data_IF_569317624052
#
_entry.id   IF_569317624052
#
_cell.length_a   1.000
_cell.length_b   1.000
_cell.length_c   1.000
_cell.angle_alpha   90.00
_cell.angle_beta   90.00
_cell.angle_gamma   90.00
#
_symmetry.space_group_name_H-M   'P 1'
#
loop_
_entity.id
_entity.type
_entity.pdbx_description
1 polymer ?
#
# COMPACT_ATOMS: atom_id res chain seq x y z
N UNK A 1 -42.53 14.85 -7.52
CA UNK A 1 -41.62 15.87 -7.94
C UNK A 1 -40.25 16.00 -7.61
N UNK A 2 -40.03 15.38 -5.92
CA UNK A 2 -38.44 14.49 -5.45
C UNK A 2 -38.12 13.73 -6.82
N UNK A 3 -38.77 12.59 -6.98
CA UNK A 3 -38.84 11.45 -7.92
C UNK A 3 -38.49 11.84 -9.34
N UNK A 4 -39.14 12.96 -9.60
CA UNK A 4 -39.07 13.44 -11.14
C UNK A 4 -37.77 13.90 -11.78
N UNK A 5 -37.36 14.86 -10.01
CA UNK A 5 -36.37 15.64 -10.38
C UNK A 5 -35.00 14.95 -10.46
N UNK A 6 -35.37 13.99 -9.63
CA UNK A 6 -34.28 12.64 -9.42
C UNK A 6 -33.76 11.69 -10.57
N UNK A 7 -35.26 11.38 -11.33
CA UNK A 7 -35.17 10.89 -12.68
C UNK A 7 -34.52 11.87 -13.94
N UNK A 8 -34.77 13.05 -13.49
CA UNK A 8 -33.81 14.14 -14.36
C UNK A 8 -32.41 14.29 -14.55
N UNK A 9 -32.18 14.53 -13.23
CA UNK A 9 -30.76 14.38 -13.03
C UNK A 9 -30.10 13.23 -13.44
N UNK A 10 -30.11 12.23 -12.99
CA UNK A 10 -29.95 10.32 -13.33
C UNK A 10 -29.83 10.14 -15.23
N UNK A 11 -31.01 10.92 -15.68
CA UNK A 11 -31.04 11.34 -17.17
C UNK A 11 -30.11 11.69 -18.00
N UNK A 12 -29.77 13.04 -16.88
CA UNK A 12 -28.67 13.96 -17.61
C UNK A 12 -27.13 13.53 -17.40
N UNK A 13 -27.37 12.96 -16.42
CA UNK A 13 -25.74 12.24 -15.98
C UNK A 13 -25.46 10.80 -16.51
N UNK A 14 -26.47 10.21 -17.09
CA UNK A 14 -26.32 9.02 -18.21
C UNK A 14 -26.24 9.87 -19.84
N UNK A 15 -26.79 10.62 -19.93
CA UNK A 15 -26.72 11.38 -21.15
C UNK A 15 -25.31 11.90 -21.65
N UNK A 16 -24.69 13.18 -20.41
CA UNK A 16 -23.48 13.59 -20.36
C UNK A 16 -22.56 12.44 -20.54
N UNK A 17 -22.50 11.46 -19.88
CA UNK A 17 -21.40 10.24 -19.42
C UNK A 17 -21.38 9.21 -20.85
N UNK A 18 -22.48 9.31 -21.62
CA UNK A 18 -22.53 8.20 -22.89
C UNK A 18 -22.49 9.14 -24.07
N UNK A 19 -22.13 10.71 -23.48
CA UNK A 19 -21.03 11.39 -24.55
C UNK A 19 -19.27 11.53 -24.46
N UNK A 20 -18.81 10.90 -24.63
CA UNK A 20 -17.55 10.85 -24.36
C UNK A 20 -16.54 12.23 -24.42
N UNK A 21 -17.31 12.88 -25.25
CA UNK A 21 -16.64 14.04 -25.76
C UNK A 21 -16.86 14.80 -24.54
N UNK A 22 -17.92 15.06 -24.15
CA UNK A 22 -17.98 16.16 -23.63
C UNK A 22 -17.72 16.29 -21.68
N UNK A 23 -17.56 15.55 -21.33
CA UNK A 23 -16.61 15.03 -19.72
C UNK A 23 -14.59 15.65 -19.60
N UNK A 24 -14.53 15.97 -20.78
CA UNK A 24 -13.22 17.11 -20.72
C UNK A 24 -13.71 18.63 -20.41
N UNK A 25 -15.40 19.03 -20.65
CA UNK A 25 -15.68 20.81 -20.38
C UNK A 25 -15.23 20.52 -18.88
N UNK A 26 -15.44 22.41 -19.23
CA UNK A 26 -15.75 22.70 -17.40
C UNK A 26 -16.73 23.06 -16.95
N UNK A 27 -17.69 21.67 -17.35
CA UNK A 27 -19.11 22.05 -16.82
C UNK A 27 -19.41 20.72 -16.37
N UNK A 28 -18.74 19.64 -17.05
CA UNK A 28 -18.40 18.43 -16.13
C UNK A 28 -18.16 18.61 -14.87
N UNK A 29 -17.19 19.58 -14.71
CA UNK A 29 -16.16 19.57 -13.06
C UNK A 29 -17.21 20.26 -11.95
N UNK A 30 -17.85 21.52 -12.53
CA UNK A 30 -19.25 22.48 -11.68
C UNK A 30 -20.32 21.14 -11.13
N UNK A 31 -20.80 20.68 -12.43
CA UNK A 31 -21.19 19.22 -11.84
C UNK A 31 -21.52 18.46 -11.20
N UNK A 32 -19.89 17.85 -11.28
CA UNK A 32 -19.50 16.72 -10.45
C UNK A 32 -19.24 17.64 -9.28
N UNK A 33 -18.87 18.59 -9.15
CA UNK A 33 -18.34 19.67 -8.31
C UNK A 33 -19.74 19.43 -7.18
N UNK A 34 -20.92 20.04 -7.78
CA UNK A 34 -22.26 20.08 -7.10
C UNK A 34 -22.49 18.81 -6.83
N UNK A 35 -22.86 17.83 -7.26
CA UNK A 35 -23.08 16.37 -7.30
C UNK A 35 -22.54 15.63 -6.15
N UNK A 36 -21.00 15.65 -5.79
CA UNK A 36 -20.33 15.57 -4.24
C UNK A 36 -20.71 16.67 -3.33
N UNK A 37 -20.90 17.93 -3.67
CA UNK A 37 -21.25 18.82 -2.70
C UNK A 37 -22.95 18.75 -1.72
N UNK A 38 -23.62 17.69 -3.06
CA UNK A 38 -25.02 17.68 -2.11
C UNK A 38 -25.14 16.83 -2.22
N UNK A 39 -24.27 14.99 -2.48
CA UNK A 39 -24.19 13.64 -2.41
C UNK A 39 -23.34 13.35 -1.15
N UNK A 40 -22.94 14.02 -0.11
CA UNK A 40 -22.31 14.21 1.15
C UNK A 40 -23.08 14.22 1.96
N UNK A 41 -24.62 15.18 1.53
CA UNK A 41 -25.53 15.35 2.20
C UNK A 41 -27.14 14.68 1.97
N UNK A 42 -27.05 14.33 0.53
CA UNK A 42 -28.09 13.49 0.46
C UNK A 42 -27.66 11.68 0.02
N UNK A 43 -28.61 11.08 1.04
CA UNK A 43 -28.25 9.88 0.71
C UNK A 43 -29.03 9.22 -0.80
N UNK A 44 -30.07 9.72 -1.18
CA UNK A 44 -30.70 9.58 -2.21
C UNK A 44 -29.82 9.78 -3.70
N UNK A 45 -29.58 10.72 -3.65
CA UNK A 45 -28.75 11.50 -4.31
C UNK A 45 -27.46 10.44 -4.46
N UNK A 46 -26.90 10.00 -3.44
CA UNK A 46 -25.53 8.78 -3.60
C UNK A 46 -26.63 7.61 -4.37
N UNK A 47 -27.45 7.17 -4.03
CA UNK A 47 -28.36 6.16 -4.51
C UNK A 47 -28.13 6.34 -5.74
N UNK A 48 -29.03 7.40 -6.77
CA UNK A 48 -29.47 7.75 -7.40
C UNK A 48 -27.84 7.84 -8.73
N UNK A 49 -26.57 7.81 -8.53
CA UNK A 49 -25.34 8.65 -8.89
C UNK A 49 -24.83 7.09 -9.24
N UNK A 50 -24.98 5.96 -7.89
CA UNK A 50 -24.37 4.79 -8.22
C UNK A 50 -24.89 3.70 -9.47
N UNK A 51 -25.37 3.68 -10.10
CA UNK A 51 -25.68 3.29 -11.10
C UNK A 51 -24.64 3.60 -12.38
N UNK A 52 -24.88 5.21 -12.55
CA UNK A 52 -23.79 5.66 -13.50
C UNK A 52 -22.27 5.51 -13.22
N UNK A 53 -21.59 5.54 -11.96
CA UNK A 53 -20.75 5.14 -11.20
C UNK A 53 -20.07 3.84 -11.75
N UNK A 54 -20.77 3.09 -11.42
CA UNK A 54 -20.94 1.29 -11.94
C UNK A 54 -20.23 1.03 -13.07
N UNK A 55 -21.07 2.15 -14.49
CA UNK A 55 -21.30 1.81 -15.81
C UNK A 55 -20.08 2.12 -16.43
N UNK A 56 -18.99 2.91 -15.94
CA UNK A 56 -17.90 3.53 -16.08
C UNK A 56 -16.62 4.03 -15.51
N UNK A 57 -16.11 3.60 -14.32
CA UNK A 57 -15.54 3.57 -13.41
C UNK A 57 -14.36 3.83 -13.65
N UNK A 58 -13.48 3.62 -14.57
CA UNK A 58 -12.39 3.96 -15.12
C UNK A 58 -12.19 5.40 -15.80
N UNK A 59 -13.38 5.70 -16.59
CA UNK A 59 -13.84 7.27 -16.63
C UNK A 59 -14.13 8.63 -15.65
N UNK A 60 -14.82 7.83 -14.89
CA UNK A 60 -15.17 8.72 -13.52
C UNK A 60 -14.14 8.86 -12.63
N UNK A 61 -13.36 7.68 -12.46
CA UNK A 61 -11.70 7.76 -12.14
C UNK A 61 -10.98 9.06 -12.78
N UNK A 62 -10.84 8.65 -14.25
CA UNK A 62 -9.57 9.54 -15.13
C UNK A 62 -10.08 11.19 -14.92
N UNK A 63 -11.59 11.26 -14.69
CA UNK A 63 -12.37 12.76 -14.73
C UNK A 63 -11.53 13.44 -13.28
N UNK A 64 -11.88 12.94 -12.12
CA UNK A 64 -11.36 13.13 -10.86
C UNK A 64 -10.03 13.50 -10.73
N UNK A 65 -9.08 12.41 -11.12
CA UNK A 65 -7.90 12.53 -11.25
C UNK A 65 -7.50 13.78 -12.12
N UNK A 66 -8.20 13.71 -13.42
CA UNK A 66 -7.99 15.14 -14.40
C UNK A 66 -8.49 16.62 -13.54
N UNK A 67 -9.11 16.70 -13.14
CA UNK A 67 -9.89 17.42 -11.86
C UNK A 67 -8.56 18.17 -10.86
N UNK A 68 -8.29 17.13 -10.29
CA UNK A 68 -6.84 17.45 -9.65
C UNK A 68 -5.64 17.77 -10.14
N UNK A 69 -5.22 17.10 -11.37
CA UNK A 69 -4.23 17.75 -12.00
C UNK A 69 -4.66 18.99 -12.34
N UNK A 70 -5.51 19.85 -13.06
CA UNK A 70 -5.78 21.27 -13.47
C UNK A 70 -5.61 22.02 -12.30
N UNK A 71 -6.90 21.42 -11.29
CA UNK A 71 -6.08 22.75 -9.65
C UNK A 71 -4.22 22.42 -9.64
N UNK A 72 -3.89 21.44 -9.22
CA UNK A 72 -2.16 21.57 -9.56
C UNK A 72 -1.95 22.84 -9.99
N UNK A 73 -1.86 22.69 -11.49
CA UNK A 73 -1.03 23.25 -12.81
C UNK A 73 -1.54 24.60 -12.63
N UNK A 74 -3.07 25.11 -11.78
CA UNK A 74 -3.48 26.18 -11.99
C UNK A 74 -2.87 27.69 -11.46
N UNK A 75 -2.46 28.50 -12.20
CA UNK A 75 -1.89 29.98 -11.62
C UNK A 75 -2.70 31.03 -11.59
N UNK A 76 -3.10 31.83 -10.70
CA UNK A 76 -2.75 31.24 -9.25
C UNK A 76 -4.14 30.04 -8.71
N UNK A 77 -2.97 28.93 -7.83
CA UNK A 77 -4.12 28.49 -7.50
C UNK A 77 -5.08 28.60 -7.01
N UNK A 78 -6.06 28.09 -6.81
CA UNK A 78 -7.18 28.20 -6.03
C UNK A 78 -7.89 27.15 -5.34
N UNK A 79 -7.60 27.60 -4.08
CA UNK A 79 -7.57 26.27 -3.14
C UNK A 79 -8.98 25.72 -2.92
N UNK A 80 -10.13 26.65 -2.71
CA UNK A 80 -11.26 25.75 -2.48
C UNK A 80 -11.25 24.53 -3.39
N UNK A 81 -10.89 25.38 -5.04
CA UNK A 81 -11.00 24.22 -6.36
C UNK A 81 -10.36 22.79 -5.94
N UNK A 82 -9.08 23.12 -5.44
CA UNK A 82 -8.36 21.86 -4.97
C UNK A 82 -8.62 21.38 -3.59
N UNK A 83 -9.49 21.86 -2.61
CA UNK A 83 -9.85 21.00 -1.53
C UNK A 83 -11.07 20.35 -2.38
N UNK A 84 -11.63 20.94 -3.10
CA UNK A 84 -12.63 19.76 -3.93
C UNK A 84 -12.38 18.70 -4.62
N UNK A 85 -11.80 19.22 -5.60
CA UNK A 85 -10.76 18.19 -6.32
C UNK A 85 -10.51 16.98 -5.26
N UNK A 86 -9.62 17.55 -3.67
CA UNK A 86 -9.37 16.20 -2.91
C UNK A 86 -10.30 15.44 -2.00
N UNK A 87 -11.78 16.38 -2.13
CA UNK A 87 -12.88 15.56 -1.34
C UNK A 87 -13.68 14.59 -1.93
N UNK A 88 -13.44 15.13 -3.80
CA UNK A 88 -13.95 14.38 -4.42
C UNK A 88 -13.08 12.75 -4.37
N UNK A 89 -12.37 12.27 -4.20
CA UNK A 89 -11.71 10.87 -3.85
C UNK A 89 -12.30 9.92 -3.13
N UNK A 90 -12.90 10.25 -1.95
CA UNK A 90 -13.24 9.49 -0.98
C UNK A 90 -14.60 9.04 -1.26
N UNK A 91 -15.20 10.34 -1.31
CA UNK A 91 -16.91 10.31 -2.36
C UNK A 91 -16.89 9.37 -3.28
N UNK A 92 -16.27 9.63 -4.61
CA UNK A 92 -16.40 8.61 -5.02
C UNK A 92 -16.12 7.07 -5.32
N UNK A 93 -14.48 6.71 -4.56
CA UNK A 93 -14.28 5.73 -3.76
C UNK A 93 -15.16 4.89 -2.93
N UNK A 94 -16.41 5.16 -2.46
CA UNK A 94 -17.29 4.96 -1.59
C UNK A 94 -18.43 4.18 -2.36
N UNK A 95 -18.95 5.21 -3.30
CA UNK A 95 -19.73 4.76 -4.40
C UNK A 95 -19.64 3.46 -5.03
N UNK A 96 -18.86 3.41 -5.33
CA UNK A 96 -17.97 1.75 -5.94
C UNK A 96 -16.73 1.39 -5.78
N UNK A 97 -16.26 0.22 -5.70
CA UNK A 97 -15.34 -0.49 -5.14
C UNK A 97 -14.47 -0.39 -6.53
N UNK A 98 -15.05 -0.47 -7.90
CA UNK A 98 -14.43 -1.09 -9.32
C UNK A 98 -13.95 0.71 -9.28
N UNK A 99 -14.49 1.81 -9.13
CA UNK A 99 -13.95 3.25 -9.07
C UNK A 99 -12.85 3.42 -7.78
N UNK A 100 -13.01 2.95 -6.73
CA UNK A 100 -11.86 3.11 -5.49
C UNK A 100 -10.60 2.59 -6.15
N UNK A 101 -10.87 1.43 -6.70
CA UNK A 101 -9.44 0.43 -7.51
C UNK A 101 -8.89 1.22 -8.19
N UNK A 102 -9.50 1.46 -9.05
CA UNK A 102 -8.95 2.82 -10.57
C UNK A 102 -8.31 3.72 -9.73
N UNK A 103 -8.84 4.47 -9.01
CA UNK A 103 -9.03 5.39 -8.21
C UNK A 103 -7.60 5.45 -7.60
N UNK A 104 -7.52 4.58 -6.58
CA UNK A 104 -6.50 4.34 -5.44
C UNK A 104 -5.45 3.85 -6.31
N UNK A 105 -5.15 3.17 -7.27
CA UNK A 105 -4.10 2.94 -8.28
C UNK A 105 -3.83 3.69 -9.09
N UNK A 106 -3.86 4.73 -9.35
CA UNK A 106 -3.15 6.24 -10.28
C UNK A 106 -3.29 7.37 -9.25
N UNK A 107 -3.90 7.51 -8.60
CA UNK A 107 -4.17 8.78 -7.57
C UNK A 107 -2.89 9.24 -7.05
N UNK A 108 -2.12 8.27 -6.44
CA UNK A 108 -0.90 8.19 -5.64
C UNK A 108 0.10 9.61 -5.63
N UNK A 109 0.20 9.57 -7.21
CA UNK A 109 1.39 10.90 -7.46
C UNK A 109 0.91 12.54 -7.84
N UNK A 110 -0.57 12.45 -7.59
CA UNK A 110 -0.77 13.72 -7.88
C UNK A 110 -1.52 14.21 -6.49
N UNK A 111 -2.51 13.03 -5.81
CA UNK A 111 -1.94 13.24 -4.23
C UNK A 111 -0.34 13.84 -3.56
N UNK A 112 0.45 13.39 -3.40
CA UNK A 112 1.60 13.54 -2.78
C UNK A 112 1.79 15.14 -3.65
N UNK A 113 1.82 14.94 -5.23
CA UNK A 113 2.45 16.56 -5.90
C UNK A 113 1.19 17.55 -4.72
N UNK A 114 -0.08 17.44 -4.54
CA UNK A 114 -1.18 18.23 -3.99
C UNK A 114 -0.82 18.80 -2.46
N UNK A 115 -0.23 17.74 -2.05
CA UNK A 115 0.07 17.88 -0.23
C UNK A 115 1.69 18.75 -0.39
N UNK A 116 2.70 18.37 -1.49
CA UNK A 116 3.92 19.05 -1.66
C UNK A 116 3.28 20.65 -1.46
N UNK A 117 2.41 20.70 -2.63
CA UNK A 117 2.39 22.11 -3.30
C UNK A 117 1.52 23.08 -1.51
N UNK A 118 0.87 22.44 -0.72
CA UNK A 118 0.36 23.12 0.07
C UNK A 118 1.65 23.00 1.08
N UNK A 119 2.03 21.98 1.50
CA UNK A 119 3.38 22.17 2.75
C UNK A 119 4.67 22.86 1.86
N UNK A 120 4.49 23.44 0.86
CA UNK A 120 5.85 24.11 0.37
C UNK A 120 6.04 25.26 0.54
N UNK A 121 4.67 26.08 0.92
CA UNK A 121 4.72 27.45 0.96
C UNK A 121 5.28 27.69 1.39
N UNK A 122 6.40 29.21 1.27
CA UNK A 122 7.02 29.57 2.53
C UNK A 122 6.27 30.80 3.40
N UNK A 123 5.22 31.46 2.61
CA UNK A 123 4.52 32.15 3.34
C UNK A 123 2.99 31.81 4.11
N UNK A 124 3.08 32.26 5.42
CA UNK A 124 1.65 31.97 6.01
C UNK A 124 0.37 32.47 5.04
N UNK A 125 -0.76 31.19 5.26
CA UNK A 125 -1.89 31.54 4.88
C UNK A 125 -2.75 32.87 5.02
N UNK A 126 -3.44 32.95 4.14
CA UNK A 126 -4.76 33.43 5.12
C UNK A 126 -5.29 33.01 5.96
N UNK A 127 -6.22 33.58 6.59
CA UNK A 127 -7.18 32.98 7.82
C UNK A 127 -8.04 32.26 6.96
N UNK A 128 -8.99 32.61 6.24
CA UNK A 128 -9.38 31.55 5.03
C UNK A 128 -9.02 31.16 4.46
N UNK A 129 -7.73 31.07 3.84
CA UNK A 129 -6.91 29.54 3.07
C UNK A 129 -6.48 28.83 3.86
N UNK A 130 -6.08 29.28 5.25
CA UNK A 130 -5.81 27.75 6.16
C UNK A 130 -6.31 26.84 6.67
N UNK A 131 -8.11 27.27 6.60
CA UNK A 131 -8.85 26.39 7.19
C UNK A 131 -8.88 24.88 5.90
N UNK A 132 -8.98 25.97 4.43
CA UNK A 132 -9.02 25.47 3.50
C UNK A 132 -7.54 24.64 3.39
N UNK A 133 -6.67 24.82 3.45
CA UNK A 133 -5.36 24.13 3.65
C UNK A 133 -5.30 22.99 4.57
N UNK A 134 -5.40 22.77 5.47
CA UNK A 134 -5.53 22.03 6.53
C UNK A 134 -6.53 20.94 6.43
N UNK A 135 -7.90 21.22 6.27
CA UNK A 135 -8.52 20.47 5.56
C UNK A 135 -8.00 19.14 4.17
N UNK A 136 -7.71 20.43 3.44
CA UNK A 136 -6.98 19.61 2.15
C UNK A 136 -5.71 18.77 2.63
N UNK A 137 -5.05 18.99 3.41
CA UNK A 137 -3.78 18.23 3.81
C UNK A 137 -4.23 16.82 4.75
N UNK A 138 -5.50 16.75 5.63
CA UNK A 138 -6.30 15.69 6.21
C UNK A 138 -6.68 14.89 5.19
N UNK A 139 -7.31 15.32 4.11
CA UNK A 139 -8.09 14.61 3.53
C UNK A 139 -7.14 13.64 2.42
N UNK A 140 -6.12 14.80 2.11
CA UNK A 140 -5.26 14.11 1.02
C UNK A 140 -4.28 13.09 1.76
N UNK A 141 -3.85 13.22 2.80
CA UNK A 141 -2.81 12.13 3.52
C UNK A 141 -3.75 10.99 3.65
N UNK A 142 -4.52 11.28 4.06
CA UNK A 142 -6.17 9.85 3.86
C UNK A 142 -6.36 9.35 3.15
N UNK A 143 -6.48 10.03 2.06
CA UNK A 143 -6.48 9.35 0.28
C UNK A 143 -5.01 8.90 0.10
N UNK A 144 -3.88 8.89 0.32
CA UNK A 144 -2.53 8.56 -0.28
C UNK A 144 -2.32 7.46 1.01
N UNK A 145 -2.85 7.68 2.37
CA UNK A 145 -3.21 6.37 3.06
C UNK A 145 -4.09 5.07 2.52
N UNK A 146 -4.85 5.10 1.41
CA UNK A 146 -5.89 4.46 1.67
C UNK A 146 -5.18 4.00 0.11
N UNK A 147 -4.74 5.26 -0.85
CA UNK A 147 -3.86 4.92 -2.13
C UNK A 147 -2.78 3.33 -1.87
N UNK A 148 -1.77 3.71 -0.56
CA UNK A 148 -0.75 2.84 -0.12
C UNK A 148 -1.10 1.53 0.37
N UNK A 149 -2.67 1.81 0.90
CA UNK A 149 -3.44 0.44 1.57
C UNK A 149 -3.24 -0.30 0.74
N UNK A 150 -3.81 0.01 -0.10
CA UNK A 150 -4.35 -0.99 -0.98
C UNK A 150 -3.83 -1.66 -2.00
N UNK A 151 -2.88 -0.99 -2.01
CA UNK A 151 -1.45 -1.54 -3.61
C UNK A 151 0.06 -0.85 -3.14
N UNK A 152 0.57 -1.62 -2.56
CA UNK A 152 2.55 -2.06 -2.26
C UNK A 152 2.34 -1.03 -3.60
N UNK A 153 3.11 -0.67 -4.79
CA UNK A 153 3.41 -0.19 -5.53
C UNK A 153 2.92 1.33 -5.77
N UNK A 154 1.76 1.13 -4.89
CA UNK A 154 1.09 3.01 -4.71
C UNK A 154 2.22 3.67 -3.51
N UNK A 155 2.95 2.56 -2.78
CA UNK A 155 3.30 3.28 -1.80
C UNK A 155 4.94 3.40 -2.22
N UNK A 156 5.13 3.04 -3.48
CA UNK A 156 6.28 2.78 -3.84
C UNK A 156 6.52 4.65 -5.07
N UNK A 157 5.17 4.17 -5.77
CA UNK A 157 4.88 5.49 -6.29
C UNK A 157 4.75 6.62 -5.74
N UNK A 158 4.23 6.96 -4.39
CA UNK A 158 4.52 7.78 -3.33
C UNK A 158 6.01 8.05 -2.85
N UNK A 159 6.36 7.13 -3.01
CA UNK A 159 8.26 7.67 -2.61
C UNK A 159 8.54 8.29 -3.57
N UNK A 160 8.77 7.40 -4.98
CA UNK A 160 8.64 8.51 -6.03
C UNK A 160 7.93 10.07 -5.98
N UNK A 161 7.28 10.22 -5.44
CA UNK A 161 6.43 11.95 -5.43
C UNK A 161 6.57 12.32 -4.61
N UNK A 162 7.91 12.23 -3.07
CA UNK A 162 8.27 13.19 -2.42
C UNK A 162 7.29 13.07 -1.61
N UNK A 163 6.85 11.91 -1.19
CA UNK A 163 5.42 12.10 -0.09
C UNK A 163 6.48 11.99 1.53
N UNK A 164 7.57 11.11 1.63
CA UNK A 164 8.70 11.32 2.57
C UNK A 164 8.54 13.49 2.67
N UNK A 165 9.30 13.78 2.31
CA UNK A 165 9.52 15.28 2.25
C UNK A 165 8.48 16.01 2.14
N UNK A 166 7.52 15.58 1.78
CA UNK A 166 5.66 16.13 2.36
C UNK A 166 5.41 16.67 3.82
N UNK A 167 5.75 14.71 4.43
CA UNK A 167 5.22 14.62 5.97
C UNK A 167 6.09 15.46 6.71
N UNK A 168 7.60 15.17 6.50
CA UNK A 168 8.21 15.67 6.74
C UNK A 168 8.50 17.86 7.15
N UNK A 169 7.44 18.44 6.39
CA UNK A 169 7.26 19.47 6.12
C UNK A 169 6.11 19.88 6.47
N UNK A 170 5.01 19.06 7.31
CA UNK A 170 3.91 19.76 8.44
C UNK A 170 4.36 20.13 9.14
N UNK A 171 5.33 19.96 10.22
CA UNK A 171 5.43 20.47 11.97
C UNK A 171 5.90 21.51 11.10
N UNK A 172 7.09 21.87 10.15
CA UNK A 172 7.01 23.67 9.36
C UNK A 172 5.61 24.13 9.10
N UNK A 173 5.01 23.99 8.52
CA UNK A 173 3.77 24.24 8.26
C UNK A 173 2.63 24.39 8.98
N UNK A 174 2.67 23.54 10.04
CA UNK A 174 1.84 24.04 11.45
C UNK A 174 2.38 24.81 12.14
N UNK A 175 4.05 25.23 12.25
CA UNK A 175 4.52 25.58 13.03
C UNK A 175 4.56 27.31 12.82
N UNK A 176 4.43 27.25 11.45
CA UNK A 176 4.64 28.77 10.52
C UNK A 176 3.19 29.61 10.56
N UNK A 177 1.69 28.49 10.32
CA UNK A 177 0.76 29.18 10.43
C UNK A 177 0.05 29.19 11.63
N UNK A 178 0.99 28.75 13.13
CA UNK A 178 0.30 28.63 13.99
C UNK A 178 -1.09 27.94 14.85
N UNK A 179 -1.21 26.51 14.04
CA UNK A 179 -2.31 25.69 13.97
C UNK A 179 -1.85 25.42 15.82
N UNK A 180 -3.32 24.81 16.14
CA UNK A 180 -2.46 24.19 17.50
C UNK A 180 -2.73 22.90 17.60
N UNK A 181 -1.42 22.12 18.08
CA UNK A 181 -1.26 20.86 17.76
C UNK A 181 -2.51 20.05 17.82
N UNK A 182 -3.48 19.44 18.78
CA UNK A 182 -4.59 19.01 18.97
C UNK A 182 -5.58 19.41 18.31
N UNK A 183 -5.56 20.60 17.43
CA UNK A 183 -6.49 20.81 16.41
C UNK A 183 -6.93 19.91 15.06
N UNK A 184 -5.60 19.67 14.80
CA UNK A 184 -5.29 18.99 13.43
C UNK A 184 -5.15 17.65 13.31
N UNK A 185 -6.28 16.75 13.31
CA UNK A 185 -6.49 15.50 12.85
C UNK A 185 -5.30 14.72 11.50
N UNK A 186 -4.39 15.45 11.12
CA UNK A 186 -3.47 15.32 10.00
C UNK A 186 -2.18 14.70 10.82
N UNK A 187 -1.98 14.63 12.02
CA UNK A 187 -1.09 13.78 12.77
C UNK A 187 -1.22 12.74 12.54
N UNK A 188 -2.25 12.20 13.17
CA UNK A 188 -2.86 10.55 13.25
C UNK A 188 -2.87 9.91 11.98
N UNK A 189 -2.96 10.62 11.23
CA UNK A 189 -3.04 9.86 9.66
C UNK A 189 -1.34 10.20 9.02
N UNK A 190 -0.96 10.86 9.50
CA UNK A 190 0.69 10.79 9.15
C UNK A 190 1.26 9.80 9.72
N UNK A 191 0.94 9.47 11.24
CA UNK A 191 1.31 8.65 12.10
C UNK A 191 1.22 7.04 11.44
N UNK A 192 -0.05 6.94 11.00
CA UNK A 192 -0.53 5.67 10.20
C UNK A 192 0.00 5.38 9.15
N UNK A 193 0.49 6.29 8.19
CA UNK A 193 1.28 6.43 6.85
C UNK A 193 2.62 5.89 6.82
N UNK A 194 3.41 6.49 8.07
CA UNK A 194 5.01 6.31 8.32
C UNK A 194 5.07 4.83 9.35
N UNK A 195 4.11 4.62 9.86
CA UNK A 195 3.86 2.77 10.34
C UNK A 195 3.81 2.11 9.22
N UNK A 196 2.62 2.48 8.18
CA UNK A 196 2.50 1.36 7.07
C UNK A 196 4.01 1.57 6.16
N UNK A 197 4.30 2.82 5.90
CA UNK A 197 5.75 2.86 5.72
C UNK A 197 6.43 2.01 6.37
N UNK A 198 6.63 1.72 7.47
CA UNK A 198 7.60 0.85 8.43
C UNK A 198 7.16 -0.62 7.91
N UNK A 199 5.81 -1.05 8.09
CA UNK A 199 5.68 -2.17 8.02
C UNK A 199 5.86 -2.91 6.40
N UNK A 200 6.15 -2.12 5.44
CA UNK A 200 5.87 -2.06 3.94
C UNK A 200 7.40 -2.07 3.48
N UNK A 201 8.32 -2.15 4.65
CA UNK A 201 9.82 -2.30 4.60
C UNK A 201 10.37 -3.72 4.33
N UNK A 202 9.30 -4.37 4.73
CA UNK A 202 9.66 -6.36 4.37
C UNK A 202 9.47 -6.52 2.72
N UNK A 203 8.66 -5.75 1.87
CA UNK A 203 8.71 -5.88 0.40
C UNK A 203 10.23 -5.38 -0.14
N UNK A 204 10.83 -6.14 -0.47
CA UNK A 204 12.36 -5.56 -1.34
C UNK A 204 12.03 -4.71 -2.22
N UNK A 205 11.06 -4.36 -3.18
CA UNK A 205 10.46 -3.52 -3.94
C UNK A 205 10.88 -1.80 -3.18
N UNK A 206 9.91 -1.93 -2.08
CA UNK A 206 9.55 -0.47 -1.41
C UNK A 206 10.60 -0.34 -0.79
N UNK A 207 11.16 -1.20 -0.01
CA UNK A 207 12.40 -1.17 0.89
C UNK A 207 14.01 -0.46 0.51
N UNK A 208 13.72 -0.72 -1.07
CA UNK A 208 14.76 -0.36 -2.11
C UNK A 208 14.30 1.47 -2.01
N UNK A 209 13.37 1.81 -2.03
CA UNK A 209 12.56 3.47 -2.45
C UNK A 209 12.50 3.82 -1.41
N UNK A 210 11.95 3.40 -0.19
CA UNK A 210 11.65 4.41 0.68
C UNK A 210 13.34 4.51 0.85
N UNK A 211 14.40 3.77 1.52
CA UNK A 211 15.48 4.25 1.27
C UNK A 211 16.52 5.18 0.88
N UNK A 212 16.02 5.27 -0.38
CA UNK A 212 16.77 6.34 -1.69
C UNK A 212 15.99 7.64 -0.99
N UNK A 213 14.11 7.58 -1.13
CA UNK A 213 13.48 8.60 -0.72
C UNK A 213 13.94 9.53 1.01
N UNK A 214 14.29 8.31 1.73
CA UNK A 214 15.03 8.45 3.58
C UNK A 214 15.89 9.29 3.07
N UNK A 215 16.97 9.09 2.59
CA UNK A 215 18.33 9.75 2.11
C UNK A 215 17.91 11.11 0.90
N UNK A 216 17.23 11.47 0.41
CA UNK A 216 16.44 12.76 0.06
C UNK A 216 15.57 14.10 1.29
N UNK A 217 15.20 12.58 2.13
CA UNK A 217 14.13 13.51 3.35
C UNK A 217 15.01 14.44 4.84
N UNK A 218 16.30 13.77 4.48
CA UNK A 218 17.20 13.66 6.10
C UNK A 218 17.34 14.97 5.88
N UNK A 219 17.54 16.07 4.71
CA UNK A 219 17.97 17.51 4.94
C UNK A 219 16.59 17.98 5.87
N UNK A 220 15.53 17.80 5.98
CA UNK A 220 14.36 18.75 6.34
C UNK A 220 14.55 18.30 8.02
N UNK A 221 15.00 17.12 8.12
CA UNK A 221 14.99 16.83 10.04
C UNK A 221 15.62 17.77 10.63
N UNK A 222 16.29 18.83 10.51
CA UNK A 222 16.01 20.30 11.39
C UNK A 222 14.50 20.66 11.46
N UNK A 223 13.89 20.96 10.49
CA UNK A 223 12.56 21.79 10.47
C UNK A 223 11.36 20.75 11.74
N UNK A 224 12.10 19.66 12.17
CA UNK A 224 11.31 18.59 12.56
C UNK A 224 10.73 18.84 14.14
N UNK A 225 9.88 19.07 14.42
CA UNK A 225 9.67 18.98 16.32
C UNK A 225 9.79 17.71 16.77
N UNK A 226 11.15 17.97 17.60
CA UNK A 226 11.71 16.03 17.93
C UNK A 226 11.25 15.55 18.95
N UNK A 227 10.43 15.91 19.37
CA UNK A 227 9.48 15.59 20.79
C UNK A 227 8.21 15.00 20.06
N UNK A 228 7.48 15.60 18.82
CA UNK A 228 6.31 15.38 18.28
C UNK A 228 6.28 14.00 17.55
N UNK A 229 5.11 13.56 17.53
CA UNK A 229 4.90 12.24 16.67
C UNK A 229 5.70 11.74 15.46
N UNK A 230 5.63 12.94 14.40
CA UNK A 230 6.09 13.01 13.33
C UNK A 230 7.77 12.21 13.42
N UNK A 231 8.85 13.21 14.28
CA UNK A 231 9.47 12.66 14.49
C UNK A 231 9.82 11.44 15.32
N UNK A 232 9.08 10.78 15.94
CA UNK A 232 9.10 9.71 16.78
C UNK A 232 8.82 8.53 15.69
N UNK A 233 8.10 8.65 14.69
CA UNK A 233 7.83 7.69 13.96
C UNK A 233 8.75 7.69 12.86
N UNK A 234 9.05 9.22 12.59
CA UNK A 234 10.25 9.42 10.89
C UNK A 234 11.60 8.72 11.70
N UNK A 235 12.41 8.74 12.75
CA UNK A 235 13.55 7.60 12.90
C UNK A 235 13.13 6.69 13.15
N UNK A 236 11.85 5.89 13.48
CA UNK A 236 11.32 4.04 13.62
C UNK A 236 11.30 3.81 12.03
N UNK A 237 11.06 4.35 11.43
CA UNK A 237 11.07 3.99 9.60
C UNK A 237 12.36 4.08 9.36
N UNK A 238 13.30 4.57 9.63
CA UNK A 238 14.96 4.82 9.04
C UNK A 238 15.67 3.97 9.96
N UNK A 239 15.16 3.78 10.93
CA UNK A 239 16.39 2.36 11.72
C UNK A 239 15.30 0.79 11.34
N UNK A 240 14.00 0.90 11.04
CA UNK A 240 14.12 -0.40 10.62
C UNK A 240 13.83 -0.40 9.03
N UNK A 241 14.31 0.89 8.14
CA UNK A 241 14.72 0.56 7.25
C UNK A 241 16.43 0.27 6.92
N UNK A 242 16.97 0.75 7.69
CA UNK A 242 18.03 0.54 7.92
C UNK A 242 18.72 -0.96 7.96
N UNK A 243 18.22 -1.51 8.75
CA UNK A 243 18.35 -2.91 9.72
C UNK A 243 17.70 -3.51 8.55
N UNK A 244 16.76 -3.39 7.74
CA UNK A 244 16.32 -4.53 6.87
C UNK A 244 17.18 -4.51 5.68
N UNK A 245 17.69 -3.48 4.98
CA UNK A 245 18.65 -3.05 3.60
C UNK A 245 19.86 -3.86 4.23
N UNK A 246 20.82 -3.93 5.66
CA UNK A 246 21.81 -4.39 6.47
C UNK A 246 21.34 -6.36 6.07
N UNK A 247 20.04 -6.28 6.38
CA UNK A 247 20.02 -8.12 6.48
C UNK A 247 19.55 -8.63 4.93
N UNK A 248 19.54 -7.55 4.21
CA UNK A 248 19.06 -8.16 2.66
C UNK A 248 20.11 -8.46 2.14
N UNK A 249 21.38 -7.04 2.23
CA UNK A 249 22.69 -7.03 1.65
C UNK A 249 23.22 -8.54 1.66
N UNK A 250 23.24 -8.68 2.83
CA UNK A 250 23.47 -10.41 3.83
C UNK A 250 23.13 -11.37 3.14
N UNK A 251 21.64 -11.59 3.08
CA UNK A 251 21.03 -12.21 1.94
C UNK A 251 21.27 -12.10 0.69
N UNK A 252 21.58 -11.33 0.26
CA UNK A 252 21.94 -11.08 -1.40
C UNK A 252 22.87 -11.77 -1.46
N UNK A 253 24.44 -11.38 -0.46
CA UNK A 253 25.81 -12.34 -0.70
C UNK A 253 25.61 -13.66 -0.60
N UNK A 254 24.95 -13.95 0.46
CA UNK A 254 25.27 -15.70 0.73
C UNK A 254 24.07 -16.66 -0.51
N UNK A 255 23.55 -15.86 -0.85
CA UNK A 255 22.42 -17.05 -1.54
C UNK A 255 22.33 -16.81 -3.19
N UNK A 256 23.20 -15.92 -3.81
CA UNK A 256 22.98 -15.70 -4.90
C UNK A 256 21.63 -15.16 -5.84
N UNK A 257 20.86 -15.88 -5.20
CA UNK A 257 19.14 -15.90 -5.75
C UNK A 257 18.63 -14.42 -5.27
N UNK A 258 19.19 -13.60 -4.63
CA UNK A 258 18.30 -12.08 -4.49
C UNK A 258 18.48 -11.19 -5.88
N UNK A 259 19.28 -11.56 -6.78
CA UNK A 259 19.56 -10.76 -7.85
C UNK A 259 19.45 -11.22 -9.02
N UNK A 260 19.26 -12.71 -9.24
CA UNK A 260 19.40 -13.20 -10.40
C UNK A 260 18.20 -13.93 -10.89
N UNK A 261 16.90 -13.56 -10.39
CA UNK A 261 15.71 -14.69 -11.00
C UNK A 261 15.28 -13.65 -12.45
N UNK A 262 15.34 -14.39 -13.07
CA UNK A 262 14.91 -14.38 -14.50
C UNK A 262 13.36 -15.60 -14.75
N UNK A 263 12.61 -14.94 -14.97
CA UNK A 263 11.37 -15.52 -14.90
C UNK A 263 11.14 -16.63 -16.25
N UNK A 264 11.96 -16.09 -17.55
CA UNK A 264 11.82 -16.85 -18.66
C UNK A 264 12.75 -18.21 -18.15
N UNK A 265 11.90 -19.35 -18.03
CA UNK A 265 12.08 -20.98 -17.68
C UNK A 265 13.50 -21.22 -18.86
N UNK A 266 13.74 -20.39 -20.04
CA UNK A 266 14.68 -21.08 -21.07
C UNK A 266 15.99 -20.55 -20.55
N UNK A 267 15.96 -19.33 -20.38
CA UNK A 267 16.93 -18.24 -19.55
C UNK A 267 18.29 -19.00 -19.50
N UNK A 268 19.80 -19.30 -19.96
CA UNK A 268 20.62 -19.71 -19.76
C UNK A 268 21.20 -19.84 -18.05
N UNK A 269 20.32 -18.24 -17.39
CA UNK A 269 20.68 -18.13 -15.90
C UNK A 269 22.58 -17.80 -15.86
N UNK A 270 23.26 -17.42 -16.95
CA UNK A 270 24.06 -16.94 -16.72
C UNK A 270 24.58 -15.54 -16.48
N UNK A 271 23.45 -14.92 -17.02
CA UNK A 271 23.34 -13.32 -16.99
C UNK A 271 23.47 -12.89 -15.80
N UNK A 272 24.52 -11.97 -15.30
CA UNK A 272 24.91 -11.29 -14.23
C UNK A 272 24.11 -9.53 -14.22
N UNK A 273 23.19 -9.54 -15.39
CA UNK A 273 22.55 -8.48 -15.49
C UNK A 273 21.84 -7.84 -14.39
N UNK A 274 21.01 -7.09 -13.99
CA UNK A 274 20.26 -6.37 -13.14
C UNK A 274 19.04 -7.09 -13.72
N UNK A 275 17.99 -7.46 -13.49
CA UNK A 275 16.88 -7.95 -14.10
C UNK A 275 15.77 -6.46 -13.40
N UNK A 276 15.11 -6.81 -14.82
CA UNK A 276 14.17 -5.70 -15.19
C UNK A 276 12.66 -6.29 -15.31
N UNK A 277 11.90 -5.15 -14.26
CA UNK A 277 10.34 -6.05 -14.55
C UNK A 277 9.46 -6.01 -15.34
N UNK A 278 8.79 -6.58 -15.47
CA UNK A 278 7.75 -6.25 -16.52
C UNK A 278 6.37 -4.97 -16.13
N UNK A 279 6.66 -3.80 -17.02
CA UNK A 279 5.81 -2.72 -16.82
C UNK A 279 4.55 -3.35 -16.41
N UNK A 280 3.96 -4.41 -17.23
CA UNK A 280 2.40 -4.45 -17.48
C UNK A 280 1.96 -5.19 -15.65
N UNK A 281 2.80 -6.25 -15.34
CA UNK A 281 1.96 -6.74 -14.47
C UNK A 281 2.89 -6.89 -13.00
N UNK A 282 3.82 -5.75 -13.15
CA UNK A 282 4.90 -5.77 -11.86
C UNK A 282 5.31 -6.93 -11.50
N UNK A 283 5.01 -8.12 -11.80
CA UNK A 283 5.30 -9.24 -11.11
C UNK A 283 6.75 -10.53 -11.55
N UNK A 284 6.64 -9.97 -12.88
CA UNK A 284 7.84 -10.43 -13.54
C UNK A 284 9.14 -10.07 -14.03
N UNK A 285 10.16 -10.73 -13.51
CA UNK A 285 11.89 -9.77 -14.07
C UNK A 285 12.57 -11.01 -14.74
N UNK A 286 13.42 -9.78 -15.95
CA UNK A 286 13.93 -10.84 -16.95
C UNK A 286 15.34 -9.98 -16.65
N UNK A 287 16.35 -10.75 -17.09
CA UNK A 287 17.61 -10.36 -17.29
C UNK A 287 18.11 -9.57 -18.43
N UNK A 288 17.44 -9.35 -19.68
CA UNK A 288 17.07 -8.58 -20.90
C UNK A 288 15.83 -8.63 -21.41
N UNK A 289 15.64 -7.72 -22.33
CA UNK A 289 14.37 -7.34 -23.25
C UNK A 289 14.01 -9.00 -23.74
N UNK A 290 15.09 -9.76 -24.79
CA UNK A 290 14.97 -10.96 -25.06
C UNK A 290 14.16 -12.25 -24.36
N UNK A 291 14.69 -12.52 -23.11
CA UNK A 291 13.90 -13.12 -22.15
C UNK A 291 12.63 -12.81 -22.10
N UNK A 292 12.27 -11.61 -21.76
CA UNK A 292 10.57 -11.28 -22.07
C UNK A 292 9.92 -11.43 -22.84
N UNK A 293 10.67 -11.16 -23.94
CA UNK A 293 10.21 -11.49 -25.36
C UNK A 293 9.68 -13.01 -25.52
N UNK A 294 10.88 -13.91 -25.28
CA UNK A 294 10.34 -15.38 -25.33
C UNK A 294 9.58 -15.61 -24.21
N UNK A 295 9.39 -15.22 -23.50
CA UNK A 295 8.28 -15.83 -21.93
C UNK A 295 6.94 -15.31 -22.59
N UNK A 296 7.09 -13.70 -22.82
CA UNK A 296 5.56 -13.44 -23.26
C UNK A 296 5.01 -14.50 -24.55
N UNK A 297 5.30 -14.81 -25.23
CA UNK A 297 5.23 -15.99 -26.37
C UNK A 297 4.38 -16.99 -25.63
N UNK A 298 4.72 -17.37 -24.24
CA UNK A 298 4.09 -18.34 -23.66
C UNK A 298 2.78 -17.89 -22.79
N UNK A 299 3.63 -18.56 -21.50
CA UNK A 299 2.06 -18.18 -21.04
C UNK A 299 1.77 -17.04 -19.80
N UNK A 300 2.93 -16.06 -20.26
CA UNK A 300 3.16 -14.54 -19.28
C UNK A 300 2.51 -14.11 -19.98
N UNK A 301 2.06 -13.91 -21.44
CA UNK A 301 0.76 -12.88 -21.75
C UNK A 301 -0.82 -12.75 -21.10
N UNK A 302 -0.91 -14.05 -20.98
CA UNK A 302 -1.99 -14.39 -20.02
C UNK A 302 -2.49 -14.36 -18.94
N UNK A 303 -1.25 -14.63 -18.25
CA UNK A 303 -1.00 -14.46 -16.91
C UNK A 303 -0.91 -13.12 -16.29
N UNK A 304 -0.28 -11.99 -17.32
CA UNK A 304 -0.03 -10.52 -16.99
C UNK A 304 -1.19 -9.92 -17.05
N UNK A 305 -2.61 -10.46 -18.30
CA UNK A 305 -3.52 -9.69 -18.32
C UNK A 305 -4.55 -9.91 -17.49
N UNK A 306 -4.28 -11.56 -16.67
CA UNK A 306 -4.72 -12.08 -15.35
C UNK A 306 -4.85 -11.01 -13.99
N UNK A 307 -3.63 -10.64 -14.11
CA UNK A 307 -2.87 -10.11 -12.86
C UNK A 307 -3.36 -8.26 -13.03
N UNK A 308 -3.49 -7.74 -14.59
CA UNK A 308 -3.69 -7.05 -15.10
C UNK A 308 -5.22 -6.31 -14.29
N UNK A 309 -6.19 -7.89 -14.64
CA UNK A 309 -7.89 -7.33 -14.11
C UNK A 309 -7.66 -7.63 -12.98
N UNK A 310 -7.35 -8.44 -12.39
CA UNK A 310 -7.79 -8.99 -10.72
C UNK A 310 -6.90 -7.45 -9.73
N UNK A 311 -5.97 -6.73 -10.20
CA UNK A 311 -5.87 -5.59 -9.90
C UNK A 311 -6.61 -4.44 -9.74
N UNK A 312 -7.69 -4.62 -10.81
CA UNK A 312 -8.53 -3.71 -11.33
C UNK A 312 -10.01 -3.63 -10.63
N UNK A 313 -10.37 -5.32 -10.40
CA UNK A 313 -11.39 -5.98 -9.99
C UNK A 313 -11.56 -5.95 -8.47
N UNK A 314 -11.05 -7.16 -8.06
CA UNK A 314 -10.26 -7.29 -7.03
C UNK A 314 -9.64 -7.15 -5.71
N UNK A 315 -9.15 -5.77 -6.18
CA UNK A 315 -7.89 -5.09 -5.27
C UNK A 315 -6.58 -5.98 -5.03
N UNK A 316 -6.70 -7.13 -5.86
CA UNK A 316 -5.60 -8.07 -5.62
C UNK A 316 -4.40 -8.04 -6.00
N UNK A 317 -3.44 -7.92 -5.05
CA UNK A 317 -1.83 -7.83 -5.38
C UNK A 317 -1.00 -8.70 -5.05
N UNK A 318 -0.73 -9.57 -6.69
CA UNK A 318 -0.03 -11.08 -6.33
C UNK A 318 1.54 -10.26 -5.94
N UNK A 319 2.25 -10.16 -4.79
CA UNK A 319 3.53 -10.18 -4.49
C UNK A 319 4.57 -10.80 -5.79
N UNK A 320 5.87 -10.35 -5.99
CA UNK A 320 6.47 -10.84 -6.69
C UNK A 320 7.86 -11.75 -6.16
N UNK A 321 8.01 -13.03 -6.69
CA UNK A 321 8.69 -13.92 -6.19
C UNK A 321 10.39 -13.54 -5.74
N UNK A 322 10.55 -12.64 -5.76
CA UNK A 322 11.67 -11.60 -5.18
C UNK A 322 11.49 -11.38 -3.86
N UNK A 323 10.33 -10.32 -3.79
CA UNK A 323 9.58 -9.94 -2.56
C UNK A 323 8.97 -11.26 -1.74
N UNK A 324 8.63 -11.97 -2.05
CA UNK A 324 8.08 -13.59 -1.63
C UNK A 324 9.54 -14.11 -0.50
N UNK A 325 10.52 -14.41 -1.77
CA UNK A 325 11.82 -15.12 -0.86
C UNK A 325 12.71 -14.17 -0.11
N UNK A 326 12.63 -13.01 -0.03
CA UNK A 326 12.98 -12.15 0.96
C UNK A 326 12.10 -12.34 2.24
N UNK A 327 10.87 -12.23 1.74
CA UNK A 327 9.30 -12.08 3.35
C UNK A 327 10.38 -13.44 3.68
N UNK A 328 10.16 -14.56 3.08
CA UNK A 328 10.62 -16.13 3.82
C UNK A 328 11.74 -15.63 4.95
N UNK A 329 12.79 -15.06 4.10
CA UNK A 329 13.77 -15.24 5.05
C UNK A 329 13.99 -13.97 6.52
N UNK A 330 12.98 -12.83 5.91
CA UNK A 330 12.65 -12.08 7.43
C UNK A 330 12.29 -12.77 8.43
N UNK A 331 11.38 -13.56 7.99
CA UNK A 331 10.51 -14.82 8.93
C UNK A 331 11.27 -15.75 9.27
N UNK A 332 12.19 -16.35 8.76
CA UNK A 332 13.22 -17.11 9.27
C UNK A 332 14.12 -16.44 10.18
N UNK A 333 14.48 -15.38 10.14
CA UNK A 333 15.75 -14.40 11.13
C UNK A 333 14.59 -14.52 12.59
N UNK A 334 13.13 -13.83 12.02
CA UNK A 334 12.01 -13.51 13.23
C UNK A 334 12.21 -14.70 13.97
N UNK A 335 11.69 -15.63 13.81
CA UNK A 335 12.11 -17.10 13.84
C UNK A 335 13.07 -17.50 15.21
N UNK A 336 14.09 -17.27 14.41
CA UNK A 336 15.83 -17.93 14.89
C UNK A 336 15.50 -16.99 16.06
N UNK A 337 15.77 -15.48 16.14
CA UNK A 337 15.77 -14.37 17.17
C UNK A 337 14.56 -14.68 18.83
N UNK A 338 13.50 -15.16 18.48
CA UNK A 338 12.38 -15.67 18.86
C UNK A 338 12.31 -17.05 19.50
N UNK A 339 13.04 -17.70 19.32
CA UNK A 339 13.33 -19.24 19.28
C UNK A 339 13.09 -20.03 20.94
N UNK A 340 13.12 -19.30 21.96
CA UNK A 340 12.85 -19.84 23.22
C UNK A 340 11.62 -19.32 23.28
N UNK A 341 10.77 -18.05 22.73
CA UNK A 341 9.49 -17.75 23.02
C UNK A 341 8.69 -18.80 22.12
N UNK A 342 8.94 -19.19 20.92
CA UNK A 342 8.19 -20.13 20.10
C UNK A 342 8.46 -22.03 20.87
N UNK A 343 9.44 -22.25 21.52
CA UNK A 343 9.45 -23.69 22.40
C UNK A 343 8.58 -23.05 23.53
N UNK A 344 8.08 -21.99 24.48
CA UNK A 344 7.45 -22.02 25.12
C UNK A 344 5.70 -21.87 24.95
N UNK A 345 5.56 -21.08 23.49
CA UNK A 345 4.36 -21.47 22.86
C UNK A 345 4.00 -22.78 22.53
N UNK A 346 5.05 -23.65 22.40
CA UNK A 346 4.68 -24.81 21.91
C UNK A 346 4.58 -26.23 23.33
N UNK A 347 5.14 -25.64 24.34
CA UNK A 347 4.87 -26.20 25.43
C UNK A 347 3.69 -25.74 25.77
N UNK A 348 3.22 -24.50 25.89
CA UNK A 348 1.88 -24.49 26.10
C UNK A 348 0.40 -24.68 25.12
N UNK A 349 0.88 -24.79 24.09
CA UNK A 349 -0.16 -25.46 23.08
C UNK A 349 0.03 -26.97 23.44
N UNK A 350 0.28 -27.64 23.92
CA UNK A 350 0.41 -29.33 24.46
C UNK A 350 -0.21 -29.57 25.51
N UNK A 351 0.53 -28.67 26.68
CA UNK A 351 -0.37 -28.58 27.92
C UNK A 351 -1.54 -28.46 27.73
N UNK A 352 -2.69 -27.03 26.55
CA UNK A 352 -3.89 -27.21 27.19
C UNK A 352 -4.20 -27.98 26.11
N UNK A 353 -3.81 -28.38 25.12
CA UNK A 353 -4.35 -29.70 24.29
C UNK A 353 -3.20 -30.94 24.38
N UNK A 354 -3.43 -32.10 24.60
CA UNK A 354 -2.62 -33.24 24.55
C UNK A 354 -2.35 -33.38 23.25
N UNK A 355 -3.13 -33.58 22.28
CA UNK A 355 -3.26 -34.16 20.70
C UNK A 355 -2.56 -33.07 20.01
N UNK A 356 -1.94 -32.09 20.56
CA UNK A 356 -0.87 -31.23 20.28
C UNK A 356 0.13 -31.51 19.73
N UNK A 357 0.82 -32.75 20.69
CA UNK A 357 2.18 -33.41 20.90
C UNK A 357 1.99 -34.43 19.24
N UNK A 358 0.85 -34.80 18.85
CA UNK A 358 1.00 -35.21 17.23
C UNK A 358 0.86 -34.31 16.13
N UNK A 359 0.38 -32.72 16.10
CA UNK A 359 0.90 -31.58 14.86
C UNK A 359 1.45 -30.53 15.15
N UNK A 360 1.51 -29.83 14.23
CA UNK A 360 2.59 -28.61 14.36
C UNK A 360 1.79 -27.07 15.26
N UNK A 361 2.66 -26.84 16.02
CA UNK A 361 2.31 -25.56 16.89
C UNK A 361 2.31 -24.33 15.40
N UNK A 362 0.82 -24.13 14.55
CA UNK A 362 0.91 -22.94 14.00
C UNK A 362 1.37 -21.43 14.75
N UNK A 363 1.83 -20.46 14.08
CA UNK A 363 2.26 -19.21 14.49
C UNK A 363 2.30 -18.09 13.47
N UNK A 364 1.59 -17.24 13.78
CA UNK A 364 1.73 -16.33 12.82
C UNK A 364 3.00 -14.95 12.93
N UNK A 365 3.45 -14.48 12.40
CA UNK A 365 4.85 -13.27 12.44
C UNK A 365 3.91 -12.33 11.58
N UNK A 366 3.39 -11.47 12.28
CA UNK A 366 2.73 -10.74 12.03
C UNK A 366 3.74 -9.36 11.84
N UNK A 367 4.19 -8.93 10.57
CA UNK A 367 5.27 -7.62 10.59
C UNK A 367 4.60 -6.20 10.46
N UNK A 368 3.10 -6.15 10.95
CA UNK A 368 2.82 -5.45 10.69
C UNK A 368 1.66 -4.36 11.64
N UNK A 369 2.62 -4.56 13.25
CA UNK A 369 2.14 -4.38 14.38
C UNK A 369 3.15 -3.05 14.28
N UNK A 370 2.80 -1.67 14.99
CA UNK A 370 3.15 -0.70 15.59
C UNK A 370 4.06 -0.82 16.64
N UNK A 371 4.33 -1.86 17.18
CA UNK A 371 5.10 -2.11 18.41
C UNK A 371 6.62 -3.11 17.18
N UNK A 372 6.25 -3.32 16.34
CA UNK A 372 7.43 -4.28 15.54
C UNK A 372 6.49 -5.24 15.01
N UNK A 373 7.50 -6.51 15.32
CA UNK A 373 7.24 -7.55 14.41
C UNK A 373 6.77 -8.69 15.65
N UNK A 374 5.20 -9.26 15.67
CA UNK A 374 4.29 -9.60 16.73
C UNK A 374 4.20 -11.22 16.40
N UNK A 375 4.71 -12.06 17.43
CA UNK A 375 4.78 -13.23 16.98
C UNK A 375 3.43 -14.20 18.10
N UNK A 376 2.44 -14.66 17.09
CA UNK A 376 1.75 -15.17 17.96
C UNK A 376 0.73 -16.53 17.80
N UNK A 377 0.34 -17.39 18.31
CA UNK A 377 -0.39 -18.97 18.24
C UNK A 377 -1.16 -18.89 17.61
N UNK A 378 -1.74 -19.02 16.42
CA UNK A 378 -3.18 -19.17 15.87
C UNK A 378 -3.48 -20.64 16.18
N UNK A 379 -5.20 -21.06 16.08
CA UNK A 379 -5.66 -22.58 16.10
C UNK A 379 -5.20 -23.13 14.80
N UNK A 380 -5.40 -24.52 15.35
CA UNK A 380 -5.74 -25.57 14.32
C UNK A 380 -6.27 -25.17 12.82
N UNK A 381 -7.45 -24.98 13.31
CA UNK A 381 -8.70 -24.58 12.42
C UNK A 381 -8.11 -23.21 11.69
N UNK A 382 -7.94 -22.25 12.11
CA UNK A 382 -7.80 -21.07 11.46
C UNK A 382 -6.22 -21.55 10.81
N UNK A 383 -5.51 -22.25 10.97
CA UNK A 383 -4.14 -22.67 10.12
C UNK A 383 -4.71 -23.50 8.50
N UNK A 384 -5.23 -24.29 9.22
CA UNK A 384 -5.98 -25.39 7.68
C UNK A 384 -6.17 -24.59 6.95
N UNK A 385 -7.63 -23.67 7.99
CA UNK A 385 -8.27 -22.52 6.69
C UNK A 385 -7.32 -22.00 5.70
N UNK A 386 -6.58 -21.43 6.16
CA UNK A 386 -5.37 -20.31 5.80
C UNK A 386 -4.48 -21.22 4.54
N UNK A 387 -3.64 -22.30 5.21
CA UNK A 387 -3.00 -23.01 4.12
C UNK A 387 -3.50 -24.25 3.19
N UNK A 388 -4.91 -24.61 3.15
CA UNK A 388 -5.83 -24.95 2.96
C UNK A 388 -5.71 -26.55 3.40
N UNK A 389 -6.48 -27.43 3.13
CA UNK A 389 -6.19 -28.57 4.01
C UNK A 389 -4.95 -30.16 3.31
N UNK A 390 -4.70 -29.82 2.41
CA UNK A 390 -3.90 -30.66 0.89
C UNK A 390 -2.35 -29.91 1.78
N UNK A 391 -2.14 -28.71 1.73
CA UNK A 391 -0.56 -28.27 2.25
C UNK A 391 -0.15 -28.45 3.70
N UNK A 392 -1.83 -28.86 5.04
CA UNK A 392 -1.48 -28.78 6.12
C UNK A 392 -1.22 -30.25 6.15
N UNK A 393 -1.86 -31.10 5.27
CA UNK A 393 -1.62 -32.55 5.71
C UNK A 393 -0.68 -33.26 5.20
N UNK A 394 0.00 -32.53 4.07
CA UNK A 394 1.31 -33.19 4.08
C UNK A 394 2.04 -32.77 4.87
N UNK A 395 2.54 -31.58 5.75
CA UNK A 395 3.23 -30.83 6.50
C UNK A 395 3.56 -31.47 7.70
N UNK A 396 2.43 -32.20 8.40
CA UNK A 396 2.37 -33.15 9.38
C UNK A 396 2.68 -34.58 9.07
N UNK A 397 2.84 -34.85 8.04
CA UNK A 397 3.43 -36.60 8.01
C UNK A 397 4.76 -36.53 8.29
N UNK A 398 5.70 -35.80 7.85
CA UNK A 398 6.87 -35.84 7.87
C UNK A 398 7.73 -35.14 9.50
N UNK A 399 6.88 -35.86 10.21
CA UNK A 399 7.08 -36.00 11.69
C UNK A 399 7.84 -34.80 12.24
N UNK A 400 8.50 -33.27 11.59
CA UNK A 400 9.03 -32.16 11.72
C UNK A 400 8.10 -31.33 12.74
N UNK A 401 8.68 -31.06 14.29
CA UNK A 401 7.91 -29.95 15.12
C UNK A 401 7.79 -28.75 13.97
N UNK A 402 7.12 -28.07 13.06
CA UNK A 402 6.40 -27.52 12.40
C UNK A 402 6.38 -26.41 13.22
N UNK A 403 6.75 -24.97 12.73
CA UNK A 403 5.99 -23.60 13.16
C UNK A 403 5.46 -23.08 11.73
N UNK A 404 4.64 -23.00 11.39
CA UNK A 404 3.61 -22.43 10.34
C UNK A 404 3.81 -20.93 10.88
N UNK A 405 4.62 -20.16 10.01
CA UNK A 405 4.75 -18.78 9.70
C UNK A 405 3.94 -17.96 9.08
N UNK A 406 3.09 -17.48 9.17
CA UNK A 406 2.45 -16.38 8.61
C UNK A 406 2.26 -15.00 8.38
N UNK A 407 2.92 -14.44 7.18
CA UNK A 407 3.10 -12.54 7.06
C UNK A 407 1.89 -12.51 6.51
N UNK A 408 1.29 -11.61 7.06
CA UNK A 408 -0.08 -10.60 6.42
C UNK A 408 0.86 -9.22 6.53
N UNK A 409 1.16 -8.75 5.26
CA UNK A 409 0.88 -7.13 5.31
C UNK A 409 -0.13 -6.71 5.54
N UNK A 410 -0.15 -5.54 5.84
CA UNK A 410 -1.23 -4.85 6.81
C UNK A 410 -2.50 -4.46 6.12
N UNK A 411 -3.40 -5.23 6.39
CA UNK A 411 -4.82 -5.70 5.53
C UNK A 411 -5.17 -6.43 4.58
N UNK A 412 -3.84 -7.17 3.96
CA UNK A 412 -4.49 -7.56 2.65
C UNK A 412 -4.20 -8.93 2.84
N UNK A 413 -5.25 -9.78 2.16
CA UNK A 413 -5.71 -11.23 2.29
C UNK A 413 -4.61 -12.11 1.23
N UNK A 414 -3.20 -11.79 1.63
CA UNK A 414 -2.34 -12.60 0.97
C UNK A 414 -1.22 -13.24 2.42
N UNK A 415 -2.04 -14.42 2.75
CA UNK A 415 -1.08 -14.92 3.96
C UNK A 415 -0.16 -15.37 2.99
N UNK A 416 1.27 -14.79 3.15
CA UNK A 416 2.28 -15.75 2.77
C UNK A 416 2.49 -16.53 3.27
N UNK A 417 2.23 -18.04 3.00
CA UNK A 417 2.47 -19.15 3.80
C UNK A 417 4.04 -19.54 3.71
N UNK A 418 4.67 -19.98 4.74
CA UNK A 418 5.70 -20.67 4.62
C UNK A 418 5.69 -21.42 6.15
N UNK A 419 6.01 -22.84 5.92
CA UNK A 419 6.56 -23.74 6.85
C UNK A 419 7.83 -23.96 7.12
N UNK A 420 8.12 -23.62 8.41
CA UNK A 420 9.25 -23.80 9.17
C UNK A 420 9.63 -24.64 9.95
N UNK A 421 10.69 -25.95 10.12
CA UNK A 421 10.99 -26.73 11.16
C UNK A 421 11.67 -26.14 12.29
N UNK A 422 11.29 -26.40 13.48
CA UNK A 422 11.88 -26.08 14.57
C UNK A 422 13.64 -26.44 14.44
N UNK A 423 13.84 -27.45 13.74
CA UNK A 423 14.61 -28.08 13.77
C UNK A 423 15.98 -27.40 12.82
N UNK A 424 15.32 -26.59 11.96
CA UNK A 424 16.60 -25.72 11.15
C UNK A 424 16.46 -24.47 12.04
N UNK A 425 16.10 -24.24 12.90
CA UNK A 425 16.06 -22.90 13.58
C UNK A 425 17.23 -23.47 14.71
N UNK A 426 17.87 -24.61 14.85
CA UNK A 426 18.76 -24.40 16.16
C UNK A 426 20.84 -24.03 15.26
N UNK A 427 20.94 -22.61 15.66
CA UNK A 427 22.18 -22.37 15.34
C UNK A 427 23.07 -23.21 15.16
N UNK A 428 23.90 -23.54 13.70
CA UNK A 428 24.96 -24.11 13.90
C UNK A 428 25.79 -24.08 14.79
N UNK A 429 25.89 -25.39 15.71
CA UNK A 429 27.04 -25.24 16.78
C UNK A 429 26.07 -25.45 17.99
N UNK A 430 24.80 -25.38 18.26
CA UNK A 430 24.36 -25.99 19.65
C UNK A 430 23.44 -27.43 19.23
N UNK A 431 24.84 -28.54 19.85
CA UNK A 431 24.61 -29.64 19.76
C UNK A 431 25.23 -29.80 21.10
#
# INVERSE_FOLDING_TARGET
>A
MLLAYMSAHADICRTIISNTPFLETVSFRKLMHGMLSVAQNDPLLSTALRPVLISNPEQVSKVVIRSLITEIQRQPTNFEYLLHAITSFPAFSEASGDVHNYLYSHAAPWLCRAIRFIVSRREPYSSLDLAVAVRSLELGFEAVYGCCWSFIYTSVTACDHQLLESVLKVDRFVRMNQIKPGDAKIYDTIEKLLTLATVNTVYRTFLRRVRWAIGHAVKLEPDLDMDGPIAKHWFRLKDVATEREIAKQRYDLEHDKGLRLCNNKECPKTSREPSRRCSGCWVWFYCSEQCQKLDWVGDHRKACKDIQKSRKTDGTHNTCARDRDLQGEWTKLEARQNLRRLITMRKADILKNPAAENYPTAVAVNFCHEDGVRISSISKDEARDIMGQEDWDMYTRDGHKVVILMEVPYGRIFPLRTVYPLGACVPLGAS
#
